data_IF_505575024603
#
_entry.id   IF_505575024603
#
_cell.length_a   1.000
_cell.length_b   1.000
_cell.length_c   1.000
_cell.angle_alpha   90.00
_cell.angle_beta   90.00
_cell.angle_gamma   90.00
#
_symmetry.space_group_name_H-M   'P 1'
#
loop_
_entity.id
_entity.type
_entity.pdbx_description
1 polymer ?
#
# COMPACT_ATOMS: atom_id res chain seq x y z
N UNK A 1 -12.81 24.25 -36.51
CA UNK A 1 -11.30 24.30 -35.95
C UNK A 1 -10.81 23.54 -35.48
N UNK A 2 -11.45 23.51 -33.87
CA UNK A 2 -10.92 22.36 -33.10
C UNK A 2 -10.57 21.29 -33.64
N UNK A 3 -11.51 20.06 -34.45
CA UNK A 3 -11.16 18.76 -35.21
C UNK A 3 -10.08 19.17 -35.82
N UNK A 4 -9.28 19.93 -36.62
CA UNK A 4 -8.42 19.93 -37.66
C UNK A 4 -7.20 20.20 -36.72
N UNK A 5 -7.00 20.82 -35.53
CA UNK A 5 -5.77 20.64 -34.71
C UNK A 5 -5.60 19.35 -34.47
N UNK A 6 -5.99 18.78 -33.86
CA UNK A 6 -6.29 16.90 -32.97
C UNK A 6 -5.92 15.90 -34.69
N UNK A 7 -6.26 16.72 -35.81
CA UNK A 7 -5.77 15.54 -36.84
C UNK A 7 -4.46 15.98 -37.07
N UNK A 8 -4.01 16.99 -36.82
CA UNK A 8 -2.38 17.43 -37.26
C UNK A 8 -1.70 17.20 -36.00
N UNK A 9 -2.15 16.68 -34.84
CA UNK A 9 -1.25 16.39 -33.82
C UNK A 9 -0.27 15.69 -33.93
N UNK A 10 1.22 15.32 -33.94
CA UNK A 10 2.14 14.34 -33.99
C UNK A 10 1.67 13.55 -32.69
N UNK A 11 1.41 12.09 -33.10
CA UNK A 11 1.28 11.18 -32.75
C UNK A 11 2.42 10.34 -32.07
N UNK A 12 2.58 9.36 -30.87
CA UNK A 12 3.47 8.29 -31.07
C UNK A 12 3.47 7.38 -31.61
N UNK A 13 4.29 7.35 -32.39
CA UNK A 13 4.28 5.94 -33.74
C UNK A 13 5.08 4.22 -32.61
N UNK A 14 5.74 4.92 -31.68
CA UNK A 14 6.45 3.51 -31.06
C UNK A 14 6.32 4.22 -29.67
N UNK A 15 5.67 3.20 -28.79
CA UNK A 15 5.86 3.19 -27.54
C UNK A 15 6.24 1.88 -27.16
N UNK A 16 7.66 1.97 -26.38
CA UNK A 16 8.29 0.76 -25.65
C UNK A 16 8.28 1.19 -23.98
N UNK A 17 7.97 0.10 -23.57
CA UNK A 17 7.48 0.20 -22.30
C UNK A 17 9.13 -1.33 -21.55
N UNK A 18 9.80 -0.54 -20.74
CA UNK A 18 10.92 -1.82 -20.29
C UNK A 18 10.78 -2.05 -18.81
N UNK A 19 10.51 -3.06 -18.40
CA UNK A 19 10.40 -2.73 -17.13
C UNK A 19 11.62 -3.27 -16.55
N UNK A 20 12.06 -3.40 -15.23
CA UNK A 20 13.54 -3.63 -14.81
C UNK A 20 13.45 -4.75 -14.23
N UNK A 21 14.14 -5.80 -14.99
CA UNK A 21 13.99 -7.50 -14.80
C UNK A 21 14.49 -8.30 -13.10
N UNK A 22 15.59 -7.05 -12.33
CA UNK A 22 15.12 -7.44 -11.46
C UNK A 22 14.60 -7.50 -10.18
N UNK A 23 13.71 -6.07 -10.10
CA UNK A 23 12.82 -5.74 -9.42
C UNK A 23 11.69 -5.74 -9.29
N UNK A 24 11.12 -5.60 -10.75
CA UNK A 24 9.77 -5.34 -11.26
C UNK A 24 9.39 -3.92 -10.58
N UNK A 25 9.89 -3.23 -10.04
CA UNK A 25 8.93 -1.95 -9.59
C UNK A 25 9.81 -0.70 -9.98
N UNK A 26 10.26 -0.81 -11.15
CA UNK A 26 11.28 0.69 -11.61
C UNK A 26 10.32 -0.26 -12.99
N UNK A 27 9.89 1.03 -13.89
CA UNK A 27 9.71 1.06 -15.38
C UNK A 27 10.21 1.93 -15.70
N UNK A 28 10.31 2.22 -17.33
CA UNK A 28 10.50 2.87 -18.15
C UNK A 28 9.65 3.12 -19.14
N UNK A 29 8.57 4.33 -19.78
CA UNK A 29 7.98 3.92 -20.58
C UNK A 29 8.81 5.38 -21.65
N UNK A 30 8.84 5.07 -23.27
CA UNK A 30 9.51 5.46 -23.69
C UNK A 30 8.57 5.99 -25.33
N UNK A 31 7.67 7.09 -25.01
CA UNK A 31 6.66 7.13 -26.31
C UNK A 31 7.65 7.99 -27.49
N UNK A 32 8.08 7.96 -28.89
CA UNK A 32 8.09 8.75 -29.79
C UNK A 32 7.37 8.56 -30.86
N UNK A 33 7.20 9.73 -31.88
CA UNK A 33 7.69 11.02 -31.68
C UNK A 33 6.59 11.80 -30.77
N UNK A 34 6.44 12.84 -30.06
CA UNK A 34 5.84 13.43 -29.42
C UNK A 34 5.92 14.89 -29.59
N UNK A 35 4.56 15.51 -30.08
CA UNK A 35 4.64 17.25 -30.47
C UNK A 35 5.19 17.86 -29.49
N UNK A 36 6.02 19.17 -29.47
CA UNK A 36 6.84 19.51 -28.32
C UNK A 36 5.94 20.24 -27.00
N UNK A 37 6.21 19.94 -26.16
CA UNK A 37 5.38 19.96 -24.80
C UNK A 37 4.85 18.85 -24.34
N UNK A 38 4.06 17.98 -25.26
CA UNK A 38 2.94 16.58 -24.76
C UNK A 38 3.73 16.01 -23.62
N UNK A 39 5.00 15.88 -23.93
CA UNK A 39 5.77 15.01 -22.69
C UNK A 39 5.53 15.23 -21.78
N UNK A 40 5.35 16.65 -20.70
CA UNK A 40 5.06 17.03 -19.93
C UNK A 40 3.74 16.60 -19.35
N UNK A 41 2.64 16.91 -20.71
CA UNK A 41 1.37 16.75 -19.90
C UNK A 41 1.24 15.60 -20.08
N UNK A 42 1.52 14.77 -20.84
CA UNK A 42 2.01 13.60 -20.53
C UNK A 42 2.19 12.68 -19.56
N UNK A 43 3.27 12.87 -18.77
CA UNK A 43 4.00 12.81 -17.55
C UNK A 43 3.25 13.25 -16.40
N UNK A 44 2.76 14.53 -16.41
CA UNK A 44 2.02 14.97 -15.90
C UNK A 44 0.70 14.26 -15.26
N UNK A 45 -0.39 13.81 -16.64
CA UNK A 45 -1.38 12.79 -16.45
C UNK A 45 -0.92 11.54 -16.04
N UNK A 46 -0.16 10.83 -16.42
CA UNK A 46 0.47 9.36 -15.79
C UNK A 46 0.55 9.74 -14.34
N UNK A 47 1.34 10.57 -14.12
CA UNK A 47 1.74 10.89 -12.17
C UNK A 47 0.30 10.79 -11.50
N UNK A 48 -0.73 11.33 -12.15
CA UNK A 48 -2.20 12.30 -11.72
C UNK A 48 -2.40 10.68 -11.72
N UNK A 49 -2.29 9.83 -12.18
CA UNK A 49 -3.41 8.44 -12.63
C UNK A 49 -2.80 7.68 -11.78
N UNK A 50 -1.17 7.88 -11.45
CA UNK A 50 -0.61 6.37 -10.76
C UNK A 50 -1.33 7.10 -9.12
N UNK A 51 -0.96 8.45 -8.24
CA UNK A 51 -1.16 9.16 -7.03
C UNK A 51 -2.69 8.53 -6.81
N UNK A 52 -3.52 8.89 -8.12
CA UNK A 52 -4.85 9.21 -7.12
C UNK A 52 -6.27 7.87 -7.67
N UNK A 53 -5.91 7.10 -8.80
CA UNK A 53 -6.80 6.33 -9.68
C UNK A 53 -6.41 5.16 -9.82
N UNK A 54 -5.37 4.67 -9.58
CA UNK A 54 -5.33 3.04 -9.65
C UNK A 54 -5.64 2.26 -8.24
N UNK A 55 -6.66 1.44 -8.43
CA UNK A 55 -6.93 0.36 -7.62
C UNK A 55 -6.15 -0.26 -6.83
N UNK A 56 -5.79 -0.20 -5.81
CA UNK A 56 -4.69 -1.56 -4.49
C UNK A 56 -5.27 -1.79 -3.32
N UNK A 57 -4.56 -2.44 -2.81
CA UNK A 57 -5.26 -2.73 -1.37
C UNK A 57 -4.64 -2.63 -0.45
N UNK A 58 -4.41 -2.21 0.79
CA UNK A 58 -4.17 -2.03 1.53
C UNK A 58 -4.55 -2.72 3.20
N UNK A 59 -4.08 -2.34 4.39
CA UNK A 59 -4.94 -2.69 5.79
C UNK A 59 -5.57 -1.63 6.04
N UNK A 60 -6.65 -1.88 6.69
CA UNK A 60 -7.32 -0.68 7.10
C UNK A 60 -7.53 -0.71 8.64
N UNK A 61 -7.73 -1.78 9.00
CA UNK A 61 -8.07 -1.77 10.38
C UNK A 61 -7.02 -3.28 10.71
N UNK A 62 -6.80 -2.96 11.83
CA UNK A 62 -6.25 -4.33 13.18
C UNK A 62 -6.78 -4.25 14.55
N UNK A 63 -7.15 -5.65 14.83
CA UNK A 63 -7.66 -6.00 16.34
C UNK A 63 -6.39 -6.97 16.32
N UNK A 64 -5.76 -6.11 17.87
CA UNK A 64 -4.98 -7.20 19.11
C UNK A 64 -5.50 -7.47 19.85
N UNK A 65 -5.27 -9.09 20.22
CA UNK A 65 -5.79 -9.03 21.52
C UNK A 65 -5.14 -8.76 22.48
N UNK A 66 -5.99 -7.95 23.83
CA UNK A 66 -5.36 -7.05 25.18
C UNK A 66 -4.86 -5.91 24.34
N UNK A 67 -5.49 -5.19 23.21
CA UNK A 67 -5.25 -4.05 22.97
C UNK A 67 -6.36 -3.59 22.67
N UNK A 68 -6.55 -2.45 23.23
CA UNK A 68 -7.90 -1.20 23.42
C UNK A 68 -7.84 -0.22 22.46
N UNK A 69 -6.05 0.29 22.59
CA UNK A 69 -5.73 1.74 21.65
C UNK A 69 -4.63 1.91 21.29
N UNK A 70 -4.25 2.87 20.56
CA UNK A 70 -2.99 2.64 20.11
C UNK A 70 -1.99 2.54 21.00
N UNK A 71 -1.90 3.16 22.10
CA UNK A 71 -0.99 3.79 22.93
C UNK A 71 -0.47 2.72 24.02
N UNK A 72 -1.16 1.11 23.80
CA UNK A 72 -0.95 0.23 24.44
C UNK A 72 0.16 -0.45 24.62
N UNK A 73 0.98 -1.30 25.56
CA UNK A 73 2.04 -2.03 25.17
C UNK A 73 1.50 -3.68 24.89
N UNK A 74 2.23 -4.25 24.46
CA UNK A 74 1.79 -5.57 24.38
C UNK A 74 2.98 -5.87 25.19
N UNK A 75 2.26 -7.20 26.18
CA UNK A 75 3.29 -8.06 27.12
C UNK A 75 4.80 -8.90 25.94
N UNK A 76 5.89 -8.87 26.25
CA UNK A 76 7.02 -9.73 25.56
C UNK A 76 7.06 -9.27 24.64
N UNK A 77 6.57 -8.34 23.67
CA UNK A 77 7.00 -7.70 22.24
C UNK A 77 8.00 -6.32 22.45
N UNK A 78 9.30 -6.34 21.85
CA UNK A 78 9.98 -5.69 21.58
C UNK A 78 9.91 -3.92 21.17
N UNK A 79 8.85 -4.34 20.21
CA UNK A 79 8.38 -3.35 19.37
C UNK A 79 7.43 -2.09 20.29
N UNK A 80 6.93 -0.96 19.89
CA UNK A 80 6.02 -0.11 21.01
C UNK A 80 4.86 -0.60 19.40
N UNK A 81 3.80 -0.50 20.08
CA UNK A 81 2.37 -0.99 19.51
C UNK A 81 2.35 -0.04 18.18
N UNK A 82 2.46 1.49 18.31
CA UNK A 82 2.47 2.00 17.28
C UNK A 82 4.01 1.84 16.04
N UNK A 83 4.94 1.03 16.24
CA UNK A 83 5.82 0.84 15.25
C UNK A 83 5.34 -0.55 14.76
N UNK A 84 4.29 -1.61 15.63
CA UNK A 84 4.28 -2.58 14.83
C UNK A 84 3.10 -1.94 13.95
N UNK A 85 2.02 -1.08 14.12
CA UNK A 85 0.75 -0.50 13.08
C UNK A 85 1.34 0.19 12.16
N UNK A 86 2.94 0.62 11.95
CA UNK A 86 3.56 1.14 11.04
C UNK A 86 4.35 0.31 10.30
N UNK A 87 4.93 -0.62 10.93
CA UNK A 87 5.33 -2.03 9.59
C UNK A 87 4.41 -2.44 9.08
N UNK A 88 3.04 -2.85 9.85
CA UNK A 88 1.63 -3.38 9.23
C UNK A 88 1.37 -2.75 8.29
N UNK A 89 1.10 -1.61 8.19
CA UNK A 89 1.39 -0.15 7.21
C UNK A 89 2.11 -0.19 6.12
N UNK A 90 3.10 -0.78 6.18
CA UNK A 90 4.48 -1.09 4.46
C UNK A 90 4.08 -2.57 4.17
N UNK A 91 2.80 -3.62 4.78
CA UNK A 91 2.78 -4.29 4.44
C UNK A 91 2.20 -4.41 2.75
N UNK A 92 3.00 -4.91 1.65
CA UNK A 92 2.20 -4.94 0.50
C UNK A 92 1.76 -6.30 0.50
N UNK A 93 -0.12 -5.67 0.11
CA UNK A 93 -0.87 -6.88 0.07
C UNK A 93 -2.02 -6.93 -1.59
N UNK A 94 -1.83 -8.01 -2.53
CA UNK A 94 -2.37 -8.37 -3.44
C UNK A 94 -3.62 -8.74 -3.45
N UNK A 95 -4.53 -8.35 -3.30
CA UNK A 95 -5.90 -8.81 -3.47
C UNK A 95 -7.01 -9.24 -5.17
N UNK A 96 -7.65 -10.36 -5.14
CA UNK A 96 -7.41 -10.79 -6.65
C UNK A 96 -9.19 -10.53 -6.41
N UNK A 97 -9.97 -10.78 -5.42
CA UNK A 97 -11.33 -9.96 -5.42
C UNK A 97 -11.85 -9.29 -4.71
N UNK A 98 -12.85 -8.36 -5.14
CA UNK A 98 -13.50 -6.96 -4.19
C UNK A 98 -13.90 -7.36 -2.82
N UNK A 99 -14.38 -6.82 -2.19
CA UNK A 99 -14.58 -6.74 -0.67
C UNK A 99 -13.75 -7.44 0.44
N UNK A 100 -13.82 -7.03 1.81
CA UNK A 100 -13.65 -7.42 3.08
C UNK A 100 -12.55 -8.36 3.08
N UNK A 101 -11.60 -8.85 3.12
CA UNK A 101 -10.37 -9.72 3.40
C UNK A 101 -10.07 -9.38 4.41
N UNK A 102 -9.82 -10.52 5.40
CA UNK A 102 -8.80 -10.75 6.74
C UNK A 102 -7.81 -11.63 6.50
N UNK A 103 -6.62 -11.36 7.64
CA UNK A 103 -5.65 -12.06 7.90
C UNK A 103 -5.05 -12.01 9.36
N UNK A 104 -4.91 -13.42 9.35
CA UNK A 104 -4.75 -13.73 10.83
C UNK A 104 -3.04 -14.09 11.38
N UNK A 105 -2.57 -13.58 12.40
CA UNK A 105 -1.33 -14.48 13.14
C UNK A 105 -2.03 -14.86 14.71
N UNK A 106 -1.24 -16.01 14.92
CA UNK A 106 -1.13 -16.43 16.27
C UNK A 106 0.25 -16.80 16.32
N UNK A 107 1.15 -16.38 17.21
CA UNK A 107 2.27 -16.61 17.69
C UNK A 107 2.58 -16.89 19.38
N UNK A 108 3.22 -17.55 19.59
CA UNK A 108 3.71 -17.96 20.83
C UNK A 108 5.13 -18.02 20.92
N UNK A 109 5.79 -17.66 22.08
CA UNK A 109 7.21 -17.82 22.20
C UNK A 109 8.34 -16.50 21.64
N UNK A 110 9.56 -16.80 21.78
CA UNK A 110 11.01 -16.04 21.17
C UNK A 110 10.59 -16.29 19.33
N UNK A 111 10.90 -15.07 18.52
CA UNK A 111 10.89 -15.35 17.57
C UNK A 111 10.37 -13.70 16.62
N UNK A 112 11.22 -13.47 15.59
CA UNK A 112 10.78 -12.58 14.86
C UNK A 112 9.51 -13.04 14.09
N UNK A 113 8.68 -12.23 14.16
CA UNK A 113 7.12 -12.18 13.21
C UNK A 113 7.00 -11.23 12.28
N UNK A 114 7.46 -11.95 10.56
CA UNK A 114 7.12 -11.26 9.52
C UNK A 114 6.21 -11.19 9.03
N UNK A 115 5.65 -10.40 8.08
CA UNK A 115 4.67 -10.39 7.20
C UNK A 115 4.50 -12.04 6.36
N UNK A 116 5.45 -12.40 6.21
CA UNK A 116 5.03 -14.50 5.61
C UNK A 116 4.32 -15.35 6.26
N UNK A 117 4.44 -14.75 7.91
CA UNK A 117 4.20 -15.41 9.01
C UNK A 117 2.25 -15.59 9.23
N UNK A 118 1.65 -14.47 8.33
CA UNK A 118 0.45 -13.87 8.61
C UNK A 118 0.00 -15.41 7.48
N UNK A 119 -1.27 -15.92 8.01
CA UNK A 119 -2.23 -16.51 7.59
C UNK A 119 -3.69 -15.62 6.46
N UNK A 120 -3.56 -16.00 5.29
CA UNK A 120 -4.03 -15.17 4.46
C UNK A 120 -5.45 -16.02 4.14
N UNK A 121 -6.57 -15.49 3.30
CA UNK A 121 -7.74 -16.38 2.24
C UNK A 121 -7.01 -16.59 1.12
N UNK A 122 -6.85 -17.90 0.04
CA UNK A 122 -6.34 -17.96 -1.14
C UNK A 122 -6.62 -16.80 -2.18
N UNK A 123 -7.22 -15.70 -2.18
CA UNK A 123 -7.63 -14.76 -3.15
C UNK A 123 -7.00 -13.58 -2.05
N UNK A 124 -5.88 -13.72 -1.00
CA UNK A 124 -4.96 -12.52 -1.14
C UNK A 124 -3.34 -12.95 -0.95
N UNK A 125 -2.68 -12.29 -1.58
CA UNK A 125 -1.40 -12.88 -1.59
C UNK A 125 -0.71 -11.60 -0.85
N UNK A 126 0.23 -12.09 0.34
CA UNK A 126 1.54 -11.13 0.78
C UNK A 126 2.53 -11.00 -0.38
N UNK A 127 3.04 -9.92 -0.57
CA UNK A 127 3.70 -9.83 -1.98
C UNK A 127 5.36 -9.53 -1.31
N UNK A 128 5.80 -9.15 0.39
CA UNK A 128 6.90 -8.58 0.82
C UNK A 128 6.95 -9.18 2.24
N UNK A 129 6.88 -10.86 1.46
CA UNK A 129 6.69 -11.46 2.94
C UNK A 129 7.95 -11.71 3.80
N UNK A 130 9.03 -11.14 3.71
CA UNK A 130 10.05 -10.79 4.44
C UNK A 130 10.32 -9.77 5.15
N UNK A 131 9.43 -8.48 5.40
CA UNK A 131 8.90 -7.08 6.27
C UNK A 131 8.89 -7.83 7.16
N UNK A 132 10.14 -7.46 8.34
CA UNK A 132 9.71 -7.77 9.69
C UNK A 132 8.09 -6.69 10.39
N UNK A 133 7.55 -7.49 11.20
CA UNK A 133 6.33 -6.93 11.69
C UNK A 133 6.93 -6.12 13.47
N UNK A 134 7.80 -7.38 14.04
CA UNK A 134 7.51 -7.01 14.94
C UNK A 134 8.23 -8.69 15.96
N UNK A 135 9.34 -8.68 16.75
CA UNK A 135 10.29 -9.39 17.46
C UNK A 135 9.35 -9.99 19.01
N UNK A 136 9.02 -10.78 19.13
CA UNK A 136 8.64 -11.69 20.07
C UNK A 136 9.55 -12.19 21.05
N UNK A 137 9.18 -12.56 22.53
CA UNK A 137 10.13 -12.87 23.70
C UNK A 137 9.40 -13.83 24.03
N UNK A 138 10.36 -14.72 25.41
CA UNK A 138 10.00 -16.23 24.98
C UNK A 138 8.53 -16.07 25.88
N UNK A 139 7.94 -15.51 26.54
CA UNK A 139 6.96 -15.30 27.29
C UNK A 139 5.39 -14.70 26.24
N UNK A 140 5.75 -14.15 25.14
CA UNK A 140 4.79 -13.67 24.36
C UNK A 140 3.71 -14.79 23.88
N UNK A 141 2.70 -14.14 24.24
CA UNK A 141 1.55 -14.78 23.31
C UNK A 141 0.31 -13.22 22.37
N UNK A 142 0.41 -13.33 21.13
CA UNK A 142 0.04 -12.53 19.80
C UNK A 142 -0.73 -13.00 19.06
N UNK A 143 -2.05 -12.75 18.98
CA UNK A 143 -3.09 -12.77 18.40
C UNK A 143 -3.22 -11.66 17.28
N UNK A 144 -3.37 -11.59 16.18
CA UNK A 144 -3.36 -10.24 15.47
C UNK A 144 -4.38 -10.87 14.32
N UNK A 145 -5.38 -9.70 13.96
CA UNK A 145 -6.41 -9.95 13.24
C UNK A 145 -6.64 -8.39 12.35
N UNK A 146 -6.18 -8.90 11.30
CA UNK A 146 -6.04 -7.43 10.23
C UNK A 146 -7.13 -7.44 9.29
N UNK A 147 -7.67 -6.47 8.56
CA UNK A 147 -8.53 -6.33 7.68
C UNK A 147 -8.22 -5.69 6.62
N UNK A 148 -8.24 -6.12 5.29
CA UNK A 148 -7.74 -5.62 4.08
C UNK A 148 -9.26 -5.19 3.18
N UNK A 149 -8.72 -4.27 2.45
CA UNK A 149 -9.93 -3.57 1.68
C UNK A 149 -8.97 -3.01 0.49
N UNK A 150 -9.96 -2.80 -0.57
CA UNK A 150 -9.54 -2.07 -1.91
C UNK A 150 -9.82 -0.88 -2.43
N UNK A 151 -9.29 -0.12 -2.33
CA UNK A 151 -9.65 0.94 -2.62
C UNK A 151 -8.45 2.09 -3.62
N UNK A 152 -8.64 3.52 -3.45
CA UNK A 152 -7.86 4.25 -4.24
C UNK A 152 -7.60 5.33 -3.69
N UNK A 153 -6.19 5.80 -4.38
CA UNK A 153 -5.62 7.07 -3.45
C UNK A 153 -5.48 6.83 -1.70
N UNK A 154 -5.24 7.75 -1.06
CA UNK A 154 -5.24 7.62 0.45
C UNK A 154 -6.61 7.85 1.40
N UNK A 155 -6.53 7.20 2.21
CA UNK A 155 -8.14 7.41 3.30
C UNK A 155 -7.24 7.68 4.51
N UNK A 156 -7.71 8.34 5.30
CA UNK A 156 -7.25 8.88 6.73
C UNK A 156 -8.03 8.04 7.50
N UNK A 157 -7.52 7.44 8.49
CA UNK A 157 -8.23 6.54 9.62
C UNK A 157 -9.18 7.13 10.25
N UNK A 158 -9.22 8.98 10.22
CA UNK A 158 -10.55 9.86 10.99
C UNK A 158 -11.51 9.96 10.00
N UNK A 159 -11.46 9.46 8.63
CA UNK A 159 -12.46 9.66 7.80
C UNK A 159 -13.45 8.14 7.88
N UNK A 160 -12.59 7.35 7.75
CA UNK A 160 -13.00 5.92 7.78
C UNK A 160 -13.67 5.78 9.49
N UNK A 161 -13.81 6.81 10.60
CA UNK A 161 -14.60 6.82 11.31
C UNK A 161 -16.08 6.34 10.71
N UNK A 162 -16.59 5.55 11.10
CA UNK A 162 -18.00 5.03 10.56
C UNK A 162 -18.65 4.95 11.92
N UNK A 163 -20.32 5.06 12.32
CA UNK A 163 -20.96 5.22 13.48
C UNK A 163 -20.94 3.86 14.01
N UNK A 164 -20.26 2.40 13.59
CA UNK A 164 -20.07 0.98 14.24
C UNK A 164 -18.53 1.14 14.41
N UNK A 165 -17.95 1.74 15.57
CA UNK A 165 -16.89 1.20 16.17
C UNK A 165 -16.52 0.13 17.06
N UNK A 166 -16.43 -1.13 16.53
CA UNK A 166 -15.58 -2.23 17.28
C UNK A 166 -15.06 -1.40 18.67
N UNK A 167 -15.10 -2.05 19.52
CA UNK A 167 -14.11 -1.76 20.72
C UNK A 167 -12.93 -2.87 20.31
N UNK A 168 -11.70 -1.84 20.52
CA UNK A 168 -10.40 -2.78 20.14
C UNK A 168 -10.08 -2.77 18.74
N UNK A 169 -10.61 -2.70 17.74
CA UNK A 169 -10.51 -2.09 16.43
C UNK A 169 -9.55 -0.93 16.63
N UNK A 170 -8.44 -1.31 16.05
CA UNK A 170 -7.35 0.16 15.46
C UNK A 170 -7.64 0.60 14.19
N UNK A 171 -7.84 1.45 13.63
CA UNK A 171 -7.90 1.94 12.13
C UNK A 171 -6.99 2.90 11.42
N UNK A 172 -6.14 2.10 10.57
CA UNK A 172 -5.00 2.61 10.20
C UNK A 172 -5.10 3.51 8.46
N UNK A 173 -4.41 4.42 8.24
CA UNK A 173 -4.32 5.11 7.18
C UNK A 173 -3.85 4.08 6.15
N UNK A 174 -5.02 4.25 5.29
CA UNK A 174 -4.63 3.28 3.88
C UNK A 174 -4.40 3.99 2.99
N UNK A 175 -3.09 3.44 2.55
CA UNK A 175 -2.35 3.49 1.25
C UNK A 175 -2.55 2.83 -0.14
N UNK A 176 -3.54 2.97 -0.82
CA UNK A 176 -4.26 2.39 -2.33
C UNK A 176 -3.21 2.48 -3.53
N UNK A 177 -2.47 3.34 -3.15
CA UNK A 177 -1.58 3.71 -4.32
C UNK A 177 -0.10 3.13 -4.24
N UNK A 178 -0.04 2.85 -5.65
CA UNK A 178 1.27 2.08 -5.41
C UNK A 178 2.10 3.08 -5.66
N UNK A 179 2.50 4.43 -5.55
CA UNK A 179 3.47 5.39 -5.13
C UNK A 179 3.36 5.81 -3.87
N UNK A 180 4.40 5.15 -2.79
CA UNK A 180 4.78 5.65 -1.22
C UNK A 180 5.25 6.68 -1.41
N UNK A 181 6.11 7.04 -2.05
CA UNK A 181 7.23 8.49 -2.60
C UNK A 181 6.95 9.10 -3.30
N UNK A 182 6.77 10.54 -3.45
CA UNK A 182 6.35 11.14 -4.25
C UNK A 182 7.65 12.36 -4.27
N UNK A 183 8.71 12.49 -5.54
CA UNK A 183 9.78 13.69 -5.15
C UNK A 183 9.48 14.59 -6.62
N UNK A 184 9.66 15.79 -7.05
CA UNK A 184 9.65 16.78 -7.59
C UNK A 184 10.60 17.41 -7.48
N UNK A 185 11.40 17.42 -9.02
CA UNK A 185 12.51 18.53 -8.91
C UNK A 185 12.18 19.32 -8.36
N UNK A 186 13.08 20.31 -8.06
CA UNK A 186 12.65 21.82 -7.11
C UNK A 186 13.30 22.80 -8.63
N UNK A 187 13.06 23.65 -8.66
CA UNK A 187 12.81 24.63 -9.94
C UNK A 187 14.05 25.57 -9.56
N UNK A 188 14.67 24.89 -8.88
CA UNK A 188 16.73 25.44 -8.93
C UNK A 188 17.53 24.51 -9.03
N UNK A 189 16.70 23.54 -9.75
CA UNK A 189 17.86 22.33 -9.80
C UNK A 189 18.05 22.53 -11.58
#
# INVERSE_FOLDING_TARGET
>A
MLQKNWMELIKPSKMDVNVHENDGRTGRLIAEPLERGFGLTLGNAIRRVLLSSLQGAAITSVKIKGVVHEFSTIPGVKEDLTDILLNLKSVAVKVHSPGLKKMYIKANGSGEIRAGNFETDSETEIMNKDQLIMTLDANADVEIEANIETGKGYVSAEVAEDENKIIGEIKLDAMFSPCLLYTSPSPRD
#
